data_IF_598814916079
#
_entry.id   IF_598814916079
#
_cell.length_a   1.000
_cell.length_b   1.000
_cell.length_c   1.000
_cell.angle_alpha   90.00
_cell.angle_beta   90.00
_cell.angle_gamma   90.00
#
_symmetry.space_group_name_H-M   'P 1'
#
loop_
_entity.id
_entity.type
_entity.pdbx_description
1 polymer ?
#
# COMPACT_ATOMS: atom_id res chain seq x y z
N UNK A 1 -10.91 45.40 -52.66
CA UNK A 1 -11.31 44.21 -52.39
C UNK A 1 -10.70 43.05 -52.08
N UNK A 2 -9.37 42.90 -52.14
CA UNK A 2 -8.45 41.73 -51.86
C UNK A 2 -8.02 41.61 -50.53
N UNK A 3 -7.50 42.41 -49.30
CA UNK A 3 -7.32 42.60 -48.03
C UNK A 3 -8.26 41.45 -47.50
N UNK A 4 -9.67 41.60 -47.58
CA UNK A 4 -10.36 41.21 -46.31
C UNK A 4 -10.64 39.27 -46.68
N UNK A 5 -10.19 38.93 -47.91
CA UNK A 5 -10.56 37.58 -48.54
C UNK A 5 -9.09 37.06 -47.69
N UNK A 6 -8.15 38.06 -47.68
CA UNK A 6 -6.32 36.97 -47.11
C UNK A 6 -6.93 36.51 -45.74
N UNK A 7 -7.83 37.68 -44.48
CA UNK A 7 -7.77 37.50 -43.21
C UNK A 7 -8.29 36.66 -43.11
N UNK A 8 -9.67 35.78 -43.67
CA UNK A 8 -10.66 34.88 -43.99
C UNK A 8 -9.73 33.65 -43.90
N UNK A 9 -9.24 33.68 -45.11
CA UNK A 9 -8.72 32.18 -45.56
C UNK A 9 -7.77 32.26 -44.15
N UNK A 10 -6.83 32.86 -43.51
CA UNK A 10 -6.44 32.99 -42.51
C UNK A 10 -6.70 32.25 -41.10
N UNK A 11 -7.53 33.17 -40.71
CA UNK A 11 -8.69 32.91 -39.89
C UNK A 11 -9.52 31.55 -39.65
N UNK A 12 -9.59 30.81 -41.29
CA UNK A 12 -10.23 29.43 -41.39
C UNK A 12 -9.09 28.14 -41.64
N UNK A 13 -7.52 29.00 -41.78
CA UNK A 13 -6.57 27.86 -41.57
C UNK A 13 -5.94 27.65 -40.17
N UNK A 14 -6.07 29.14 -39.30
CA UNK A 14 -6.28 28.79 -38.05
C UNK A 14 -7.28 27.62 -37.07
N UNK A 15 -8.32 27.79 -37.77
CA UNK A 15 -9.69 27.13 -37.52
C UNK A 15 -9.17 26.02 -37.52
N UNK A 16 -8.84 25.86 -38.63
CA UNK A 16 -8.60 24.16 -39.00
C UNK A 16 -7.54 23.77 -38.56
N UNK A 17 -6.27 24.64 -38.12
CA UNK A 17 -4.80 23.85 -37.66
C UNK A 17 -5.42 24.20 -36.55
N UNK A 18 -6.33 24.78 -35.73
CA UNK A 18 -6.90 24.67 -33.92
C UNK A 18 -7.89 23.27 -33.57
N UNK A 19 -8.17 22.55 -34.85
CA UNK A 19 -9.40 21.22 -34.43
C UNK A 19 -7.98 20.55 -34.25
N UNK A 20 -6.96 20.25 -34.73
CA UNK A 20 -6.20 19.14 -33.91
C UNK A 20 -5.71 19.52 -32.65
N UNK A 21 -5.61 20.61 -32.42
CA UNK A 21 -5.53 21.56 -30.70
C UNK A 21 -6.50 20.50 -29.13
N UNK A 22 -7.60 20.20 -30.00
CA UNK A 22 -8.65 19.61 -29.34
C UNK A 22 -8.80 18.13 -29.77
N UNK A 23 -7.67 17.22 -29.68
CA UNK A 23 -7.62 15.89 -29.58
C UNK A 23 -8.48 15.76 -28.28
N UNK A 24 -9.60 14.94 -28.52
CA UNK A 24 -9.68 14.36 -27.18
C UNK A 24 -9.23 13.90 -26.61
N UNK A 25 -9.40 14.67 -25.05
CA UNK A 25 -8.75 13.57 -24.13
C UNK A 25 -8.31 11.84 -24.34
N UNK A 26 -7.57 11.51 -25.01
CA UNK A 26 -7.14 9.90 -24.92
C UNK A 26 -7.58 8.97 -23.97
N UNK A 27 -7.71 9.83 -22.38
CA UNK A 27 -8.28 9.20 -21.33
C UNK A 27 -10.16 9.00 -21.15
N UNK A 28 -10.70 10.04 -21.87
CA UNK A 28 -11.50 10.27 -22.11
C UNK A 28 -12.45 9.23 -23.02
N UNK A 29 -12.01 8.62 -23.78
CA UNK A 29 -12.21 7.59 -25.33
C UNK A 29 -12.82 6.55 -24.34
N UNK A 30 -13.97 5.90 -24.96
CA UNK A 30 -14.74 4.88 -24.16
C UNK A 30 -13.72 3.53 -24.42
N UNK A 31 -13.95 2.95 -23.31
CA UNK A 31 -13.19 1.36 -23.84
C UNK A 31 -14.21 0.41 -22.99
N UNK A 32 -14.44 -1.26 -23.37
CA UNK A 32 -15.06 -1.96 -23.21
C UNK A 32 -14.30 -2.03 -21.60
N UNK A 33 -15.48 -2.48 -20.63
CA UNK A 33 -14.86 -3.15 -18.67
C UNK A 33 -15.03 -4.39 -19.28
N UNK A 34 -14.18 -5.27 -19.75
CA UNK A 34 -14.05 -6.11 -19.84
C UNK A 34 -12.55 -6.60 -19.81
N UNK A 35 -12.13 -7.82 -18.93
CA UNK A 35 -10.97 -8.32 -18.67
C UNK A 35 -11.11 -9.57 -18.01
N UNK A 36 -9.64 -10.30 -18.08
CA UNK A 36 -9.57 -11.17 -17.02
C UNK A 36 -7.99 -11.68 -17.50
N UNK A 37 -7.15 -11.45 -16.31
CA UNK A 37 -5.72 -11.85 -16.06
C UNK A 37 -5.59 -12.78 -15.25
N UNK A 38 -4.43 -14.00 -15.54
CA UNK A 38 -3.72 -14.67 -14.21
C UNK A 38 -2.61 -14.77 -14.19
N UNK A 39 -1.98 -13.21 -14.81
CA UNK A 39 -0.88 -13.17 -14.73
C UNK A 39 -0.69 -11.52 -15.38
N UNK A 40 0.26 -11.15 -14.27
CA UNK A 40 0.54 -9.46 -14.37
C UNK A 40 0.68 -9.07 -15.76
N UNK A 41 1.65 -9.95 -16.82
CA UNK A 41 2.18 -9.93 -18.36
C UNK A 41 0.67 -9.80 -19.00
N UNK A 42 -0.45 -10.76 -18.39
CA UNK A 42 -1.73 -11.05 -19.06
C UNK A 42 -2.44 -9.23 -18.36
N UNK A 43 -2.41 -9.04 -17.30
CA UNK A 43 -3.29 -7.99 -16.91
C UNK A 43 -3.04 -6.68 -17.97
N UNK A 44 -1.53 -6.62 -18.07
CA UNK A 44 -0.59 -5.39 -18.74
C UNK A 44 -1.07 -5.69 -20.21
N UNK A 45 -1.17 -6.73 -20.81
CA UNK A 45 -1.54 -7.11 -22.39
C UNK A 45 -3.09 -6.47 -22.39
N UNK A 46 -3.90 -6.51 -21.61
CA UNK A 46 -5.58 -6.26 -21.25
C UNK A 46 -5.70 -5.12 -21.31
N UNK A 47 -4.74 -4.37 -20.49
CA UNK A 47 -4.58 -2.79 -20.87
C UNK A 47 -4.23 -2.17 -22.06
N UNK A 48 -3.36 -2.64 -22.63
CA UNK A 48 -2.72 -2.23 -23.97
C UNK A 48 -4.03 -2.51 -25.12
N UNK A 49 -4.26 -3.85 -24.74
CA UNK A 49 -5.39 -4.39 -26.06
C UNK A 49 -6.43 -3.38 -25.95
N UNK A 50 -7.34 -3.43 -24.52
CA UNK A 50 -7.87 -2.16 -24.25
C UNK A 50 -8.59 -0.82 -24.68
N UNK A 51 -7.47 -0.43 -24.06
CA UNK A 51 -7.08 1.23 -24.06
C UNK A 51 -6.08 1.50 -25.68
N UNK A 52 -5.41 1.21 -26.27
CA UNK A 52 -4.40 1.35 -27.17
C UNK A 52 -2.83 1.95 -26.75
N UNK A 53 -3.20 2.30 -25.17
CA UNK A 53 -1.91 2.37 -24.77
C UNK A 53 -0.52 1.39 -24.41
N UNK A 54 0.83 1.94 -24.88
CA UNK A 54 1.71 1.59 -24.51
C UNK A 54 1.34 1.28 -23.04
N UNK A 55 1.87 0.25 -22.38
CA UNK A 55 2.22 0.23 -21.00
C UNK A 55 3.64 -0.08 -20.44
N UNK A 56 4.07 0.68 -19.49
CA UNK A 56 5.51 0.49 -19.07
C UNK A 56 5.65 0.45 -17.07
N UNK A 57 6.65 -0.29 -16.60
CA UNK A 57 6.84 -0.58 -15.51
C UNK A 57 7.94 -0.17 -15.10
N UNK A 58 8.36 0.06 -13.84
CA UNK A 58 9.91 -0.15 -13.24
C UNK A 58 10.41 -2.17 -12.96
N UNK A 59 11.63 -2.14 -13.49
CA UNK A 59 12.00 -3.57 -13.99
C UNK A 59 12.02 -4.49 -12.34
N UNK A 60 12.38 -3.52 -11.44
CA UNK A 60 12.04 -4.16 -9.90
C UNK A 60 10.77 -4.37 -9.51
N UNK A 61 9.40 -3.62 -9.93
CA UNK A 61 8.65 -3.86 -9.62
C UNK A 61 7.42 -4.85 -10.47
N UNK A 62 8.11 -5.26 -11.94
CA UNK A 62 7.79 -5.93 -12.73
C UNK A 62 8.16 -7.30 -12.25
N UNK A 63 9.12 -7.77 -11.72
CA UNK A 63 9.64 -8.44 -11.10
C UNK A 63 9.38 -9.32 -9.77
N UNK A 64 8.97 -8.64 -9.12
CA UNK A 64 8.11 -8.62 -7.60
C UNK A 64 6.66 -8.98 -8.24
N UNK A 65 5.98 -8.14 -9.36
CA UNK A 65 4.91 -8.47 -9.62
C UNK A 65 4.59 -10.20 -10.11
N UNK A 66 5.57 -10.43 -10.87
CA UNK A 66 5.64 -11.55 -11.80
C UNK A 66 5.99 -13.45 -10.28
N UNK A 67 6.40 -12.38 -9.31
CA UNK A 67 6.56 -13.83 -8.11
C UNK A 67 5.29 -14.15 -7.31
N UNK A 68 4.18 -12.73 -7.31
CA UNK A 68 3.36 -13.19 -7.13
C UNK A 68 1.80 -14.15 -7.29
N UNK A 69 1.72 -15.16 -6.90
CA UNK A 69 0.40 -15.73 -7.07
C UNK A 69 -0.77 -15.23 -6.83
N UNK A 70 -1.37 -14.01 -6.48
CA UNK A 70 -2.19 -13.49 -6.31
C UNK A 70 -3.14 -13.33 -7.51
N UNK A 71 -2.56 -13.40 -8.62
CA UNK A 71 -3.40 -13.21 -9.72
C UNK A 71 -4.64 -14.47 -9.81
N UNK A 72 -4.63 -14.82 -9.21
CA UNK A 72 -5.75 -16.31 -9.22
C UNK A 72 -6.73 -16.48 -10.23
N UNK A 73 -7.17 -14.70 -10.42
CA UNK A 73 -7.87 -13.93 -11.19
C UNK A 73 -8.29 -13.03 -11.57
N UNK A 74 -8.00 -12.11 -12.10
CA UNK A 74 -8.77 -10.90 -11.84
C UNK A 74 -9.31 -10.65 -12.91
N UNK A 75 -10.83 -10.37 -12.86
CA UNK A 75 -11.88 -10.85 -14.20
C UNK A 75 -13.14 -9.87 -14.22
N UNK A 76 -13.62 -9.05 -15.22
CA UNK A 76 -14.58 -8.14 -15.23
C UNK A 76 -15.51 -8.79 -16.51
N UNK A 77 -16.55 -8.82 -16.71
CA UNK A 77 -17.74 -8.65 -15.75
C UNK A 77 -17.69 -9.99 -14.74
N UNK A 78 -18.02 -10.57 -13.68
CA UNK A 78 -18.37 -11.23 -12.85
C UNK A 78 -19.35 -12.15 -12.57
N UNK A 79 -19.47 -13.10 -13.85
CA UNK A 79 -20.38 -13.94 -14.40
C UNK A 79 -21.14 -13.69 -15.83
N UNK A 80 -22.52 -13.77 -15.62
CA UNK A 80 -23.16 -13.55 -17.22
C UNK A 80 -23.86 -11.85 -17.16
N UNK A 81 -22.77 -11.21 -16.30
CA UNK A 81 -23.42 -9.60 -16.55
C UNK A 81 -23.44 -9.19 -18.15
N UNK A 82 -23.58 -7.77 -18.76
CA UNK A 82 -23.81 -7.21 -19.20
C UNK A 82 -22.09 -6.48 -19.39
N UNK A 83 -21.57 -6.21 -20.35
CA UNK A 83 -20.58 -5.37 -20.79
C UNK A 83 -20.98 -3.82 -20.12
N UNK A 84 -20.36 -3.40 -20.04
CA UNK A 84 -20.40 -1.88 -19.52
C UNK A 84 -19.03 -1.46 -20.74
N UNK A 85 -19.15 -0.45 -21.30
CA UNK A 85 -18.01 0.54 -21.56
C UNK A 85 -17.60 1.96 -20.57
N UNK A 86 -16.87 2.50 -20.39
CA UNK A 86 -16.40 3.36 -19.15
C UNK A 86 -15.37 4.45 -19.94
N UNK A 87 -14.88 5.50 -19.54
CA UNK A 87 -13.81 6.08 -19.69
C UNK A 87 -12.54 5.50 -20.12
N UNK A 88 -11.46 5.53 -20.42
CA UNK A 88 -10.26 4.81 -20.34
C UNK A 88 -9.79 5.06 -18.86
N UNK A 89 -9.52 5.94 -18.74
CA UNK A 89 -9.25 6.96 -17.52
C UNK A 89 -9.66 5.58 -16.22
N UNK A 90 -11.05 5.85 -16.36
CA UNK A 90 -12.16 4.74 -15.49
C UNK A 90 -11.50 3.46 -15.31
N UNK A 91 -11.37 3.09 -16.20
CA UNK A 91 -10.86 1.48 -16.55
C UNK A 91 -9.18 1.12 -16.20
N UNK A 92 -8.62 2.19 -16.38
CA UNK A 92 -7.31 2.01 -15.58
C UNK A 92 -7.26 2.00 -13.94
N UNK A 93 -8.52 3.22 -13.33
CA UNK A 93 -8.80 3.20 -12.28
C UNK A 93 -9.28 1.61 -11.60
N UNK A 94 -10.24 1.07 -12.15
CA UNK A 94 -10.72 -0.28 -11.65
C UNK A 94 -9.26 -1.45 -11.97
N UNK A 95 -8.86 -1.58 -12.75
CA UNK A 95 -7.85 -2.82 -13.35
C UNK A 95 -6.66 -2.41 -12.49
N UNK A 96 -5.90 -1.27 -12.51
CA UNK A 96 -4.83 -0.95 -11.67
C UNK A 96 -5.34 -1.18 -10.16
N UNK A 97 -6.18 -0.75 -9.88
CA UNK A 97 -6.90 -1.19 -8.88
C UNK A 97 -6.81 -2.33 -8.28
N UNK A 98 -7.38 -3.39 -8.60
CA UNK A 98 -7.42 -4.86 -8.43
C UNK A 98 -6.34 -5.44 -8.30
N UNK A 99 -5.31 -4.85 -8.93
CA UNK A 99 -3.65 -4.79 -8.99
C UNK A 99 -3.37 -4.59 -7.85
N UNK A 100 -3.73 -3.30 -7.04
CA UNK A 100 -2.93 -2.59 -6.15
C UNK A 100 -1.74 -2.08 -6.63
N UNK A 101 -1.71 -1.31 -7.60
CA UNK A 101 -0.37 -0.68 -8.45
C UNK A 101 -0.94 0.93 -8.59
N UNK A 102 -0.37 1.95 -8.48
CA UNK A 102 -0.77 3.12 -9.07
C UNK A 102 -0.54 3.73 -10.35
N UNK A 103 -0.81 4.14 -11.23
CA UNK A 103 -0.66 4.52 -12.77
C UNK A 103 -0.64 6.14 -12.97
N UNK A 104 0.26 6.42 -13.86
CA UNK A 104 0.29 7.74 -14.65
C UNK A 104 0.17 7.63 -15.97
N UNK A 105 -0.05 8.70 -16.69
CA UNK A 105 -0.71 8.52 -18.37
C UNK A 105 0.24 10.02 -18.72
N UNK A 106 1.14 9.31 -19.92
CA UNK A 106 2.42 10.72 -20.55
C UNK A 106 1.19 10.48 -22.15
N UNK A 107 0.81 11.92 -22.16
CA UNK A 107 0.01 12.07 -23.45
C UNK A 107 0.75 11.90 -24.62
N UNK A 108 2.16 12.42 -24.32
CA UNK A 108 3.09 12.72 -25.40
C UNK A 108 3.60 11.41 -26.29
N UNK A 109 3.42 10.25 -25.61
CA UNK A 109 3.93 8.80 -25.94
C UNK A 109 2.92 7.98 -25.66
N UNK A 110 1.74 8.51 -25.18
CA UNK A 110 0.20 7.84 -24.79
C UNK A 110 1.05 6.17 -24.14
N UNK A 111 1.80 6.83 -23.01
CA UNK A 111 2.24 5.82 -22.57
C UNK A 111 1.71 5.41 -20.92
N UNK A 112 0.62 4.67 -20.33
CA UNK A 112 0.68 4.26 -18.78
C UNK A 112 1.81 3.71 -17.98
N UNK A 113 2.52 4.36 -17.24
CA UNK A 113 3.43 3.97 -16.02
C UNK A 113 2.52 3.40 -15.05
N UNK A 114 2.91 2.02 -14.45
CA UNK A 114 2.04 1.05 -14.04
C UNK A 114 3.68 1.00 -12.54
N UNK A 115 3.46 1.20 -10.89
CA UNK A 115 4.30 1.35 -10.33
C UNK A 115 3.58 1.04 -9.02
N UNK A 116 4.49 0.65 -7.80
CA UNK A 116 3.81 0.33 -6.57
C UNK A 116 3.47 1.97 -6.06
N UNK A 117 2.49 2.23 -5.30
CA UNK A 117 2.22 3.49 -4.51
C UNK A 117 3.47 3.51 -3.67
N UNK A 118 4.09 2.93 -3.08
CA UNK A 118 5.12 2.35 -1.86
C UNK A 118 6.47 2.68 -2.65
N UNK A 119 6.65 2.50 -4.05
CA UNK A 119 8.15 2.01 -4.44
C UNK A 119 8.54 3.77 -4.73
N UNK A 120 9.72 3.97 -3.62
CA UNK A 120 10.38 5.16 -3.26
C UNK A 120 12.29 4.97 -3.61
N UNK A 121 12.65 5.52 -4.55
CA UNK A 121 13.81 5.58 -5.01
C UNK A 121 14.93 6.48 -4.30
N UNK A 122 15.22 6.06 -3.30
CA UNK A 122 16.94 7.18 -2.48
C UNK A 122 17.92 6.62 -2.48
N UNK A 123 18.23 7.28 -2.83
CA UNK A 123 20.51 7.43 -2.85
C UNK A 123 20.90 6.94 -1.66
N UNK A 124 19.92 7.29 -0.29
CA UNK A 124 20.61 6.74 0.30
C UNK A 124 21.30 5.36 0.80
N UNK A 125 21.91 4.51 1.92
CA UNK A 125 21.86 3.26 2.08
C UNK A 125 20.95 3.13 2.61
N UNK A 126 20.80 1.52 2.88
CA UNK A 126 19.66 0.87 4.27
C UNK A 126 20.00 1.10 5.68
N UNK A 127 21.07 1.53 5.59
CA UNK A 127 22.02 1.66 6.82
C UNK A 127 21.34 3.15 7.30
N UNK A 128 21.55 4.29 6.35
CA UNK A 128 21.54 5.68 6.38
C UNK A 128 20.09 5.96 6.70
N UNK A 129 19.43 5.12 6.07
CA UNK A 129 17.50 5.64 6.25
C UNK A 129 17.21 4.69 7.72
N UNK A 130 17.80 3.58 7.78
CA UNK A 130 17.13 2.95 9.23
C UNK A 130 17.95 4.42 10.21
N UNK A 131 19.30 4.37 10.54
CA UNK A 131 19.84 5.28 11.22
C UNK A 131 18.35 6.66 11.24
N UNK A 132 18.82 7.15 10.33
CA UNK A 132 17.62 8.63 10.27
C UNK A 132 16.35 8.38 10.82
N UNK A 133 15.74 7.27 10.72
CA UNK A 133 14.33 6.74 11.22
C UNK A 133 14.65 6.84 12.71
N UNK A 134 15.29 5.90 13.10
CA UNK A 134 15.34 5.67 14.85
C UNK A 134 15.68 6.98 15.31
N UNK A 135 16.74 7.66 14.80
CA UNK A 135 17.18 9.24 15.77
C UNK A 135 16.09 10.15 15.97
N UNK A 136 15.01 10.29 14.57
CA UNK A 136 13.93 10.66 15.23
C UNK A 136 12.53 10.61 15.38
N UNK A 137 13.06 9.13 15.88
CA UNK A 137 11.25 8.69 16.41
C UNK A 137 11.97 8.62 17.73
N UNK A 138 11.40 9.67 18.66
CA UNK A 138 11.55 10.08 19.85
C UNK A 138 11.19 9.17 21.18
N UNK A 139 11.33 8.32 21.93
CA UNK A 139 10.54 7.04 22.55
C UNK A 139 9.74 7.34 23.69
N UNK A 140 9.64 8.73 24.17
CA UNK A 140 8.62 9.25 25.42
C UNK A 140 7.34 10.32 25.44
N UNK A 141 6.79 10.56 24.36
CA UNK A 141 5.63 11.00 24.83
C UNK A 141 4.74 10.80 24.08
N UNK A 142 2.83 11.02 24.38
CA UNK A 142 2.11 10.71 24.02
C UNK A 142 2.03 10.94 22.44
N UNK A 143 0.62 10.71 21.77
CA UNK A 143 0.72 10.90 20.03
C UNK A 143 0.29 12.23 20.23
N UNK A 144 1.19 13.16 20.05
CA UNK A 144 1.02 14.62 20.14
C UNK A 144 0.51 14.39 18.53
N UNK A 145 -0.31 15.43 18.03
CA UNK A 145 0.26 15.92 16.71
C UNK A 145 1.36 16.36 16.05
N UNK A 146 1.85 15.94 14.94
CA UNK A 146 3.21 16.33 14.89
C UNK A 146 4.39 15.73 14.68
N UNK A 147 4.44 14.25 15.02
CA UNK A 147 5.41 13.68 14.71
C UNK A 147 5.97 13.78 13.26
N UNK A 148 6.87 13.84 13.03
CA UNK A 148 8.02 13.61 11.92
C UNK A 148 7.60 12.49 10.98
N UNK A 149 6.33 13.11 10.13
CA UNK A 149 6.02 11.34 9.03
C UNK A 149 7.56 10.66 8.51
N UNK A 150 8.46 9.99 8.92
CA UNK A 150 9.26 9.37 8.27
C UNK A 150 9.02 8.53 7.67
N UNK A 151 7.71 8.01 7.67
CA UNK A 151 6.87 7.61 6.12
C UNK A 151 7.90 7.34 4.83
N UNK A 152 8.08 8.46 4.32
CA UNK A 152 8.92 8.51 2.80
C UNK A 152 10.41 8.01 2.93
N UNK A 153 11.04 7.89 4.13
CA UNK A 153 12.33 7.50 4.45
C UNK A 153 11.70 5.92 4.81
N UNK A 154 11.09 5.44 5.37
CA UNK A 154 10.29 4.17 5.64
C UNK A 154 10.33 3.56 4.30
N UNK A 155 9.16 3.96 3.30
CA UNK A 155 9.34 3.37 2.11
C UNK A 155 10.54 3.28 0.89
N UNK A 156 11.09 3.99 1.26
CA UNK A 156 12.44 4.09 0.60
C UNK A 156 13.39 3.03 1.26
N UNK A 157 13.38 2.71 2.68
CA UNK A 157 14.19 1.46 3.04
C UNK A 157 13.07 0.36 2.82
N UNK A 158 12.18 -0.18 2.55
CA UNK A 158 11.63 -1.36 1.97
C UNK A 158 11.74 -1.38 0.77
N UNK A 159 11.78 -0.24 -0.10
CA UNK A 159 12.23 -0.74 -1.14
C UNK A 159 13.21 -0.93 -1.51
N UNK A 160 14.46 -0.48 -0.24
CA UNK A 160 15.86 -1.06 -0.89
C UNK A 160 15.72 -2.76 -1.68
N UNK A 161 16.86 -2.99 -2.87
CA UNK A 161 17.15 -4.30 -3.23
C UNK A 161 17.15 -5.79 -2.43
N UNK A 162 17.90 -5.43 -1.03
CA UNK A 162 17.93 -6.45 -0.35
C UNK A 162 16.31 -6.35 0.49
N UNK A 163 15.58 -5.77 0.43
CA UNK A 163 14.37 -5.51 1.63
C UNK A 163 13.03 -6.02 0.68
N UNK A 164 12.95 -5.73 -0.97
CA UNK A 164 11.92 -5.97 -1.90
C UNK A 164 11.32 -6.73 -1.53
N UNK A 165 11.32 -8.31 -1.61
CA UNK A 165 10.92 -9.70 -1.46
C UNK A 165 10.28 -10.04 -0.14
N UNK A 166 10.63 -9.29 0.93
CA UNK A 166 10.20 -9.64 1.88
C UNK A 166 9.12 -8.38 2.51
N UNK A 167 9.67 -7.02 2.03
CA UNK A 167 8.90 -5.77 2.61
C UNK A 167 7.39 -5.69 1.55
N UNK A 168 7.61 -5.97 0.38
CA UNK A 168 6.39 -5.49 -0.72
C UNK A 168 5.70 -6.64 -0.25
N UNK A 169 5.42 -7.73 0.00
CA UNK A 169 4.22 -9.29 -0.04
C UNK A 169 3.49 -8.74 0.94
N UNK A 170 3.39 -8.06 2.42
CA UNK A 170 2.92 -7.58 3.16
C UNK A 170 2.20 -6.43 2.92
N UNK A 171 2.29 -5.33 2.27
CA UNK A 171 2.02 -3.99 1.68
C UNK A 171 1.54 -4.41 0.78
N UNK A 172 1.51 -5.02 -0.21
CA UNK A 172 0.61 -5.78 -1.38
C UNK A 172 -0.86 -6.29 -0.93
N UNK A 173 -0.65 -7.81 0.00
CA UNK A 173 -2.02 -7.95 0.81
C UNK A 173 -2.35 -7.20 1.55
N UNK A 174 -2.43 -6.37 2.48
CA UNK A 174 -2.98 -5.26 2.64
C UNK A 174 -3.38 -4.45 1.80
N UNK A 175 -3.49 -3.94 0.67
CA UNK A 175 -3.59 -2.86 -0.52
C UNK A 175 -4.68 -3.81 -1.15
N UNK A 176 -4.36 -5.06 -1.51
CA UNK A 176 -5.47 -5.61 -2.68
C UNK A 176 -6.60 -5.78 -1.69
N UNK A 177 -6.61 -6.30 -0.69
CA UNK A 177 -7.66 -6.39 0.30
C UNK A 177 -8.63 -5.17 0.39
N UNK A 178 -8.16 -3.95 -0.04
CA UNK A 178 -8.95 -2.50 0.09
C UNK A 178 -10.02 -2.17 -1.11
N UNK A 179 -9.94 -3.00 -1.96
CA UNK A 179 -11.32 -2.68 -2.95
C UNK A 179 -11.72 -1.19 -3.38
N UNK A 180 -11.05 -0.36 -3.21
CA UNK A 180 -11.40 0.97 -3.23
C UNK A 180 -10.79 1.36 -4.59
N UNK A 181 -11.17 2.44 -5.76
CA UNK A 181 -9.98 3.11 -6.74
C UNK A 181 -9.11 4.35 -5.20
N UNK A 182 -9.68 4.97 -4.34
CA UNK A 182 -9.24 5.56 -3.85
C UNK A 182 -7.79 4.97 -2.99
N UNK A 183 -7.25 4.62 -4.19
CA UNK A 183 -5.68 4.14 -3.63
C UNK A 183 -4.64 5.13 -3.63
N UNK A 184 -4.23 5.39 -2.20
CA UNK A 184 -3.14 6.16 -2.40
C UNK A 184 -1.97 5.78 -1.22
N UNK A 185 -0.62 6.21 -1.39
CA UNK A 185 0.37 6.33 -0.22
C UNK A 185 -0.34 7.16 0.84
N UNK A 186 -1.21 7.92 0.50
CA UNK A 186 -1.68 9.08 1.35
C UNK A 186 -2.43 8.41 2.30
N UNK A 187 -2.55 7.20 2.51
CA UNK A 187 -3.52 6.72 3.17
C UNK A 187 -2.73 5.60 4.56
N UNK A 188 -1.33 5.51 4.04
CA UNK A 188 -0.45 4.64 4.65
C UNK A 188 0.28 5.75 5.90
N UNK A 189 -0.25 5.25 7.53
CA UNK A 189 0.22 5.47 8.46
C UNK A 189 1.19 5.12 9.20
N UNK A 190 2.67 5.23 9.83
CA UNK A 190 3.52 5.05 10.52
C UNK A 190 2.50 5.14 12.19
N UNK A 191 2.21 4.09 12.74
CA UNK A 191 1.80 3.71 13.63
C UNK A 191 2.67 3.77 15.10
N UNK A 192 3.94 3.09 15.03
CA UNK A 192 4.93 2.91 15.79
C UNK A 192 6.15 2.48 15.17
N UNK A 193 7.15 2.87 15.43
CA UNK A 193 9.00 2.71 15.43
C UNK A 193 9.28 3.01 16.51
N UNK A 194 10.40 1.64 16.92
CA UNK A 194 11.43 1.55 18.05
C UNK A 194 11.74 0.24 17.95
N UNK A 195 12.98 0.49 19.13
CA UNK A 195 14.07 -0.79 19.36
C UNK A 195 13.08 -1.96 19.54
N UNK A 196 13.46 -3.02 19.45
CA UNK A 196 12.79 -4.12 20.24
C UNK A 196 13.66 -5.26 20.39
N UNK A 197 13.44 -6.41 21.51
CA UNK A 197 14.24 -7.86 21.52
C UNK A 197 13.35 -8.52 21.34
N UNK A 198 13.70 -9.12 20.21
CA UNK A 198 12.73 -10.73 20.17
C UNK A 198 13.43 -11.81 20.70
N UNK A 199 12.72 -12.88 20.98
CA UNK A 199 12.46 -14.32 21.41
C UNK A 199 14.24 -14.61 21.34
N UNK A 200 14.30 -14.43 20.70
CA UNK A 200 16.34 -14.98 20.47
C UNK A 200 17.05 -13.88 21.28
N UNK A 201 16.70 -13.13 21.75
CA UNK A 201 17.32 -12.20 22.73
C UNK A 201 18.28 -11.24 21.70
N UNK A 202 17.98 -11.01 20.52
CA UNK A 202 18.33 -10.39 19.59
C UNK A 202 17.78 -8.94 19.26
N UNK A 203 18.67 -7.75 19.08
CA UNK A 203 17.96 -6.47 19.11
C UNK A 203 16.98 -6.17 17.73
N UNK A 204 16.05 -5.54 17.28
CA UNK A 204 15.73 -5.11 16.13
C UNK A 204 15.54 -4.01 16.27
N UNK A 205 15.28 -3.00 14.99
CA UNK A 205 13.99 -2.52 14.78
C UNK A 205 12.82 -2.91 14.59
N UNK A 206 11.07 -2.06 15.09
CA UNK A 206 9.95 -2.64 14.65
C UNK A 206 10.14 -1.77 14.08
N UNK A 207 8.86 -1.44 12.91
CA UNK A 207 7.77 -0.41 12.42
C UNK A 207 6.63 -1.43 12.07
N UNK A 208 5.21 -0.50 12.54
CA UNK A 208 4.62 -0.58 12.09
C UNK A 208 3.83 0.23 11.20
N UNK A 209 3.01 -0.01 10.52
CA UNK A 209 2.57 0.71 9.20
C UNK A 209 0.86 0.10 9.22
N UNK A 210 0.01 1.37 9.79
CA UNK A 210 -1.28 0.70 9.45
C UNK A 210 -1.83 1.63 7.95
N UNK A 211 -2.83 0.28 7.72
CA UNK A 211 -3.52 1.34 6.25
C UNK A 211 -5.33 0.98 6.52
N UNK A 212 -5.58 2.45 6.40
CA UNK A 212 -7.06 2.33 6.59
C UNK A 212 -8.05 1.75 5.64
N UNK A 213 -8.53 0.38 5.39
CA UNK A 213 -8.97 0.43 4.91
C UNK A 213 -10.54 0.96 5.10
N UNK A 214 -10.85 2.17 4.36
CA UNK A 214 -11.97 3.05 5.04
C UNK A 214 -13.18 2.51 4.01
N UNK A 215 -13.49 2.31 3.11
CA UNK A 215 -14.63 1.28 2.42
C UNK A 215 -15.84 0.14 3.01
N UNK A 216 -14.73 -0.39 3.66
CA UNK A 216 -15.80 -1.30 4.49
C UNK A 216 -15.42 -1.24 5.96
N UNK A 217 -16.55 -0.59 6.43
CA UNK A 217 -16.42 -0.38 7.96
C UNK A 217 -16.18 -1.45 9.30
N UNK A 218 -14.57 -1.55 9.22
CA UNK A 218 -14.54 -3.10 9.78
C UNK A 218 -13.06 -3.60 9.07
N UNK A 219 -12.74 -3.40 8.07
CA UNK A 219 -11.10 -4.21 7.91
C UNK A 219 -10.31 -3.00 8.37
N UNK A 220 -9.68 -3.49 9.24
CA UNK A 220 -8.04 -2.50 9.55
C UNK A 220 -7.17 -3.19 8.93
N UNK A 221 -6.00 -3.42 8.50
CA UNK A 221 -4.83 -4.15 8.57
C UNK A 221 -3.41 -2.93 9.03
N UNK A 222 -2.51 -3.79 9.09
CA UNK A 222 -1.39 -3.27 9.56
C UNK A 222 -0.66 -4.04 9.04
N UNK A 223 0.77 -3.48 8.80
CA UNK A 223 1.80 -4.53 7.63
C UNK A 223 3.15 -3.91 9.27
N UNK A 224 3.77 -4.92 9.43
CA UNK A 224 4.50 -4.81 10.13
C UNK A 224 6.15 -5.52 10.22
N UNK A 225 7.51 -4.98 9.86
CA UNK A 225 8.60 -4.98 10.06
C UNK A 225 9.71 -5.31 10.90
N UNK A 226 10.80 -5.98 10.53
CA UNK A 226 11.39 -6.15 12.04
C UNK A 226 12.64 -5.82 11.01
N UNK A 227 13.84 -4.84 11.28
CA UNK A 227 14.80 -4.62 10.62
C UNK A 227 16.30 -4.33 11.43
N UNK A 228 17.05 -5.10 11.02
CA UNK A 228 18.44 -5.13 11.61
C UNK A 228 19.08 -3.76 11.68
N UNK A 229 20.27 -3.53 12.70
CA UNK A 229 20.58 -2.02 12.67
C UNK A 229 21.18 -1.92 11.39
N UNK A 230 21.74 -3.01 10.36
CA UNK A 230 22.21 -2.41 9.01
C UNK A 230 21.36 -2.14 7.87
N UNK A 231 19.94 -2.13 8.33
CA UNK A 231 18.79 -2.02 7.45
C UNK A 231 18.01 -3.05 6.54
N UNK A 232 18.48 -4.16 7.02
CA UNK A 232 17.82 -5.65 6.19
C UNK A 232 16.81 -6.01 6.81
N UNK A 233 15.81 -6.24 6.01
CA UNK A 233 14.91 -7.18 7.03
C UNK A 233 15.01 -8.60 7.28
N UNK A 234 14.97 -8.87 8.52
CA UNK A 234 14.73 -9.93 9.24
C UNK A 234 13.58 -10.63 9.09
N UNK A 235 12.31 -10.00 9.13
CA UNK A 235 10.93 -10.90 8.69
C UNK A 235 10.14 -9.69 8.37
N UNK A 236 9.34 -9.75 8.27
CA UNK A 236 8.09 -8.60 8.06
C UNK A 236 6.85 -9.71 7.55
N UNK A 237 5.32 -8.98 7.72
CA UNK A 237 3.92 -9.31 7.98
C UNK A 237 2.87 -8.75 8.37
N UNK A 238 1.56 -9.14 7.96
CA UNK A 238 0.69 -8.18 7.90
C UNK A 238 -0.14 -8.75 9.02
N UNK A 239 -1.15 -7.70 9.67
CA UNK A 239 -2.12 -7.81 10.85
C UNK A 239 -3.57 -7.74 9.99
N UNK A 240 -4.40 -8.77 10.42
CA UNK A 240 -5.75 -8.01 9.68
C UNK A 240 -6.62 -8.09 11.30
N UNK A 241 -7.09 -7.03 11.71
CA UNK A 241 -7.61 -6.54 12.85
C UNK A 241 -8.80 -7.27 12.71
N UNK A 242 -9.24 -7.55 11.83
CA UNK A 242 -10.94 -8.44 11.80
C UNK A 242 -11.71 -7.61 11.84
N UNK A 243 -12.85 -7.95 11.41
CA UNK A 243 -14.36 -7.28 11.45
C UNK A 243 -15.09 -6.15 12.80
N UNK A 244 -15.00 -4.67 12.26
CA UNK A 244 -14.92 -3.59 13.06
C UNK A 244 -14.25 -3.42 14.15
N UNK A 245 -12.95 -3.76 13.32
CA UNK A 245 -11.79 -3.71 14.40
C UNK A 245 -10.86 -2.64 13.73
N UNK A 246 -10.45 -1.50 14.44
CA UNK A 246 -9.42 -0.30 13.69
C UNK A 246 -7.99 -0.51 15.20
N UNK A 247 -7.03 -0.61 14.61
CA UNK A 247 -5.50 -0.05 15.11
C UNK A 247 -5.76 1.03 15.38
N UNK A 248 -5.85 1.50 16.87
CA UNK A 248 -5.76 3.09 17.59
C UNK A 248 -4.26 3.10 17.30
N UNK A 249 -3.46 2.48 18.03
CA UNK A 249 -2.36 3.51 18.54
C UNK A 249 -1.32 1.94 19.09
N UNK A 250 -0.33 2.10 19.22
CA UNK A 250 0.41 1.18 19.29
C UNK A 250 1.77 1.47 20.13
N UNK A 251 2.52 0.64 21.28
CA UNK A 251 3.39 1.05 22.45
C UNK A 251 4.53 -0.43 22.21
N UNK A 252 5.54 -0.15 23.03
CA UNK A 252 6.52 -1.36 23.41
C UNK A 252 6.71 -1.24 24.90
N UNK A 253 6.40 -2.84 25.25
CA UNK A 253 6.87 -2.65 26.65
C UNK A 253 7.71 -4.01 26.79
N UNK A 254 7.83 -4.08 28.07
CA UNK A 254 8.30 -2.61 29.37
C UNK A 254 9.25 -1.78 28.73
N UNK A 255 9.09 -0.12 28.85
CA UNK A 255 9.69 1.07 28.71
C UNK A 255 10.24 1.17 29.91
N UNK A 256 11.36 1.46 29.79
CA UNK A 256 12.61 0.99 29.30
C UNK A 256 12.89 0.00 28.53
N UNK A 257 13.43 -0.56 27.75
CA UNK A 257 13.49 -1.76 27.07
C UNK A 257 14.61 -2.81 27.90
N UNK A 258 14.05 -3.75 28.30
CA UNK A 258 15.04 -4.87 28.65
C UNK A 258 15.80 -6.03 27.58
N UNK A 259 17.26 -5.76 27.55
CA UNK A 259 17.58 -6.99 27.09
C UNK A 259 18.03 -8.11 27.72
N UNK A 260 17.10 -8.39 28.42
CA UNK A 260 17.14 -10.13 29.70
C UNK A 260 16.14 -10.49 29.28
N UNK A 261 15.21 -10.14 28.27
CA UNK A 261 13.41 -10.38 28.09
C UNK A 261 13.38 -9.81 26.60
N UNK A 262 12.20 -11.06 26.29
CA UNK A 262 11.39 -10.43 24.64
C UNK A 262 10.59 -9.16 24.80
N UNK A 263 10.93 -8.23 24.30
CA UNK A 263 9.89 -7.08 24.07
C UNK A 263 8.23 -7.35 23.88
N UNK A 264 7.76 -6.72 24.25
CA UNK A 264 6.20 -7.26 23.91
C UNK A 264 5.68 -5.79 22.87
N UNK A 265 4.79 -6.18 22.01
CA UNK A 265 4.15 -5.29 21.28
C UNK A 265 2.21 -4.56 21.76
N UNK A 266 2.16 -3.45 22.52
CA UNK A 266 1.00 -3.88 22.66
C UNK A 266 0.21 -2.71 21.83
N UNK A 267 -0.64 -3.56 21.15
CA UNK A 267 -1.91 -2.60 20.40
C UNK A 267 -2.94 -2.51 20.87
N UNK A 268 -3.38 -1.03 20.89
CA UNK A 268 -4.70 -0.14 21.11
C UNK A 268 -5.68 -0.59 19.60
N UNK A 269 -6.88 -1.34 19.86
CA UNK A 269 -7.82 -1.78 19.24
C UNK A 269 -9.39 -0.87 19.50
N UNK A 270 -9.51 -0.56 18.55
CA UNK A 270 -11.33 -0.14 18.54
C UNK A 270 -11.87 -0.82 18.39
N UNK A 271 -12.65 -1.46 18.64
CA UNK A 271 -13.67 -2.65 18.30
C UNK A 271 -14.95 -2.08 18.60
N UNK A 272 -15.76 -1.88 17.48
CA UNK A 272 -17.14 -0.96 17.41
C UNK A 272 -17.37 0.39 17.50
N UNK A 273 -17.94 1.48 18.20
CA UNK A 273 -17.88 2.28 18.33
C UNK A 273 -17.40 3.05 20.12
N UNK A 274 -17.67 1.71 20.84
CA UNK A 274 -17.10 2.05 22.33
C UNK A 274 -16.65 1.26 22.77
N UNK A 275 -15.94 0.19 22.28
CA UNK A 275 -14.68 -1.22 22.68
C UNK A 275 -13.36 -0.96 22.44
N UNK A 276 -12.83 -0.63 23.61
CA UNK A 276 -11.07 -0.96 23.64
C UNK A 276 -10.80 -2.05 23.82
N UNK A 277 -9.71 -2.60 22.97
CA UNK A 277 -8.94 -3.96 22.94
C UNK A 277 -7.90 -3.45 23.12
N UNK A 278 -7.01 -4.69 24.07
CA UNK A 278 -5.34 -4.28 24.14
C UNK A 278 -4.84 -5.82 23.31
N UNK A 279 -4.34 -5.94 22.09
CA UNK A 279 -4.10 -6.88 21.78
C UNK A 279 -2.40 -6.53 22.14
N UNK A 280 -1.51 -7.77 23.02
CA UNK A 280 -0.50 -8.15 23.12
C UNK A 280 0.18 -8.81 22.22
N UNK A 281 1.29 -9.05 22.33
CA UNK A 281 2.23 -9.48 21.07
C UNK A 281 3.68 -9.80 21.51
N UNK A 282 4.38 -10.66 21.42
CA UNK A 282 5.72 -10.99 21.15
C UNK A 282 6.61 -10.91 19.94
N UNK A 283 7.99 -10.74 20.01
CA UNK A 283 8.38 -10.91 18.32
C UNK A 283 9.30 -12.37 18.54
N UNK A 284 8.81 -13.17 17.76
CA UNK A 284 9.12 -14.54 17.75
C UNK A 284 10.06 -14.93 16.38
N UNK A 285 10.66 -15.55 16.01
CA UNK A 285 11.83 -16.16 15.06
C UNK A 285 10.79 -16.01 14.24
N UNK A 286 9.72 -16.71 13.72
CA UNK A 286 8.81 -16.84 12.87
C UNK A 286 7.96 -15.54 12.48
N UNK A 287 8.05 -14.31 13.35
CA UNK A 287 7.62 -13.46 13.28
C UNK A 287 6.38 -12.76 14.85
N UNK A 288 5.51 -12.06 14.27
CA UNK A 288 5.11 -11.12 15.34
C UNK A 288 3.78 -12.81 16.37
N UNK A 289 3.97 -13.09 17.23
CA UNK A 289 3.31 -14.09 17.74
C UNK A 289 2.13 -13.42 19.15
N UNK A 290 1.24 -13.57 18.89
CA UNK A 290 0.00 -13.38 19.88
C UNK A 290 0.12 -13.87 20.90
N UNK A 291 0.12 -13.36 22.40
CA UNK A 291 -0.38 -13.40 23.61
C UNK A 291 -1.44 -13.48 24.42
N UNK A 292 -1.96 -12.27 24.35
CA UNK A 292 -3.54 -11.85 24.82
C UNK A 292 -4.37 -10.87 24.07
N UNK A 293 -5.54 -11.16 24.41
CA UNK A 293 -6.44 -9.97 24.05
C UNK A 293 -6.96 -9.51 25.67
N UNK A 294 -7.47 -8.13 25.82
CA UNK A 294 -7.92 -7.64 27.17
C UNK A 294 -8.41 -6.67 26.76
N UNK A 295 -9.91 -6.11 27.04
CA UNK A 295 -10.49 -5.10 27.36
C UNK A 295 -9.78 -4.02 28.37
N UNK A 296 -10.36 -2.47 27.88
CA UNK A 296 -10.09 -1.79 28.87
C UNK A 296 -9.95 -1.77 30.18
N UNK A 297 -10.59 -2.65 30.94
CA UNK A 297 -10.49 -3.21 32.23
C UNK A 297 -9.64 -4.24 32.50
N UNK A 298 -8.96 -4.46 31.31
CA UNK A 298 -7.92 -6.28 31.81
C UNK A 298 -8.07 -7.17 31.84
N UNK A 299 -9.85 -7.66 31.27
CA UNK A 299 -10.30 -9.03 31.26
C UNK A 299 -10.06 -9.19 30.17
N UNK A 300 -10.27 -10.97 30.31
CA UNK A 300 -9.88 -11.52 28.86
C UNK A 300 -10.94 -11.87 27.79
N UNK A 301 -10.42 -11.18 27.05
CA UNK A 301 -11.64 -11.47 25.80
C UNK A 301 -11.17 -12.15 24.83
N UNK A 302 -12.43 -13.17 24.14
CA UNK A 302 -11.27 -14.35 22.95
C UNK A 302 -11.27 -13.77 21.76
N UNK A 303 -9.93 -14.03 21.40
CA UNK A 303 -9.83 -13.57 20.29
C UNK A 303 -10.36 -14.06 18.70
N UNK A 304 -11.62 -15.24 18.70
CA UNK A 304 -12.05 -15.89 18.19
C UNK A 304 -13.00 -14.87 17.85
N UNK A 305 -14.15 -14.22 18.80
CA UNK A 305 -14.50 -13.40 17.93
C UNK A 305 -14.54 -12.06 17.42
N UNK A 306 -13.23 -12.23 16.84
CA UNK A 306 -12.72 -10.70 16.13
C UNK A 306 -11.60 -10.75 14.93
N UNK A 307 -11.22 -12.36 14.76
CA UNK A 307 -10.84 -13.21 13.95
C UNK A 307 -9.78 -12.38 14.17
N UNK A 308 -9.01 -12.11 15.46
CA UNK A 308 -7.34 -11.35 15.34
C UNK A 308 -6.52 -12.28 15.40
N UNK A 309 -6.60 -14.03 15.29
CA UNK A 309 -5.61 -14.76 15.48
C UNK A 309 -5.67 -15.78 14.12
N UNK A 310 -6.66 -15.87 13.08
CA UNK A 310 -6.09 -16.36 11.84
C UNK A 310 -5.50 -15.90 10.90
N UNK A 311 -4.90 -14.28 11.01
CA UNK A 311 -4.73 -13.52 10.00
C UNK A 311 -3.02 -13.29 10.76
N UNK A 312 -2.11 -14.38 11.48
CA UNK A 312 -1.08 -13.63 12.28
C UNK A 312 -0.27 -15.34 12.03
N UNK A 313 -1.04 -16.24 11.99
CA UNK A 313 -0.16 -17.63 11.32
C UNK A 313 -0.17 -18.33 10.33
N UNK A 314 -0.16 -17.20 9.28
CA UNK A 314 0.38 -17.76 8.29
C UNK A 314 1.30 -16.72 7.42
#
# INVERSE_FOLDING_TARGET
>A
MPRHLAALALFFLLLLASAPLRAADPLEKQVPLTYSARTFREAVSEIQATTGFAVQCPQDVADFMATLTYFTRISYPYGDAASRTLPARAFLDVICGEMAMAWTFDPATKTVMLDHPWHSRDPRSARELITTITSTSVPDDPPIQGLPDNLPEILALLGKPENVGLAWKPLQAALANSLSPDRTVSLLRRVLVGPVIATDLQPYTFILIKLPIERYPGQGSATWFLLRENGTLASAGAISTGWRCKLASAVIAPSPISTKSPSEIEMALKWSFQTHLIARFHIARDGLQFLSLVDAHGAAFDPKDISLGDSLLK
#
